data_IF_390171102902
#
_entry.id   IF_390171102902
#
_cell.length_a   1.000
_cell.length_b   1.000
_cell.length_c   1.000
_cell.angle_alpha   90.00
_cell.angle_beta   90.00
_cell.angle_gamma   90.00
#
_symmetry.space_group_name_H-M   'P 1'
#
loop_
_entity.id
_entity.type
_entity.pdbx_description
1 polymer ?
#
# COMPACT_ATOMS: atom_id res chain seq x y z
N UNK A 1 1.63 22.21 19.89
CA UNK A 1 0.44 21.40 19.49
C UNK A 1 -0.69 22.62 19.58
N UNK A 2 -0.10 23.96 20.60
CA UNK A 2 -1.28 25.32 20.44
C UNK A 2 -0.82 26.13 19.19
N UNK A 3 0.40 25.49 18.85
CA UNK A 3 0.71 26.37 17.02
C UNK A 3 0.35 25.90 15.99
N UNK A 4 -0.24 25.15 16.21
CA UNK A 4 -0.61 24.05 15.24
C UNK A 4 0.18 22.90 14.89
N UNK A 5 0.94 22.30 15.38
CA UNK A 5 1.94 21.28 14.51
C UNK A 5 1.09 20.04 15.83
N UNK A 6 0.90 19.27 14.43
CA UNK A 6 -0.15 18.07 14.56
C UNK A 6 0.59 16.64 14.72
N UNK A 7 2.26 16.19 13.69
CA UNK A 7 2.59 15.04 14.43
C UNK A 7 4.27 15.52 14.77
N UNK A 8 4.79 14.50 15.61
CA UNK A 8 6.22 14.70 16.04
C UNK A 8 7.19 13.58 15.80
N UNK A 9 8.18 13.98 14.72
CA UNK A 9 8.91 12.90 14.75
C UNK A 9 9.70 12.24 16.03
N UNK A 10 9.41 11.27 16.40
CA UNK A 10 9.98 10.88 17.55
C UNK A 10 11.09 10.05 17.37
N UNK A 11 12.47 10.80 17.05
CA UNK A 11 13.20 9.98 16.65
C UNK A 11 14.63 9.77 17.72
N UNK A 12 15.50 8.75 17.59
CA UNK A 12 16.70 8.40 18.60
C UNK A 12 15.70 7.64 19.63
N UNK A 13 16.58 7.18 20.66
CA UNK A 13 15.64 6.22 21.57
C UNK A 13 16.14 5.17 22.38
N UNK A 14 17.30 4.39 21.07
CA UNK A 14 18.09 2.88 21.29
C UNK A 14 19.29 3.08 21.71
N UNK A 15 20.08 4.39 22.59
CA UNK A 15 21.36 3.99 23.21
C UNK A 15 20.48 4.38 24.58
N UNK A 16 20.10 3.99 25.36
CA UNK A 16 19.95 3.66 26.74
C UNK A 16 20.94 3.10 27.36
N UNK A 17 21.76 3.76 28.40
CA UNK A 17 23.18 3.24 29.15
C UNK A 17 22.62 2.16 29.75
N UNK A 18 23.32 0.99 29.99
CA UNK A 18 23.28 -0.20 30.67
C UNK A 18 22.97 -0.24 32.48
N UNK A 19 24.19 1.14 32.77
CA UNK A 19 24.32 1.56 33.77
C UNK A 19 23.05 2.71 34.32
N UNK A 20 22.53 3.30 33.10
CA UNK A 20 20.99 4.17 33.84
C UNK A 20 20.07 3.73 34.78
N UNK A 21 20.36 4.70 35.66
CA UNK A 21 18.80 4.16 37.08
C UNK A 21 17.86 5.12 36.28
N UNK A 22 16.45 4.42 36.27
CA UNK A 22 15.24 4.92 35.89
C UNK A 22 14.45 5.14 37.48
N UNK A 23 13.40 6.40 37.30
CA UNK A 23 12.48 6.88 38.59
C UNK A 23 12.32 5.78 39.25
N UNK A 24 11.39 4.79 38.23
CA UNK A 24 10.58 3.86 38.78
C UNK A 24 11.67 2.29 39.78
N UNK A 25 12.82 2.49 39.74
CA UNK A 25 13.81 1.63 40.04
C UNK A 25 14.17 0.36 38.65
N UNK A 26 13.86 0.27 37.62
CA UNK A 26 14.28 -0.39 36.56
C UNK A 26 15.74 0.16 36.21
N UNK A 27 16.81 -0.87 36.13
CA UNK A 27 18.00 -0.36 35.45
C UNK A 27 18.10 -0.39 34.21
N UNK A 28 19.21 0.57 33.44
CA UNK A 28 19.00 0.57 31.98
C UNK A 28 19.02 -0.70 30.98
N UNK A 29 19.15 -1.65 31.77
CA UNK A 29 19.19 -2.99 30.62
C UNK A 29 17.60 -3.70 30.84
N UNK A 30 16.69 -3.88 31.75
CA UNK A 30 14.96 -3.44 31.59
C UNK A 30 15.07 -2.78 31.12
N UNK A 31 15.17 -1.29 30.77
CA UNK A 31 14.67 -0.31 29.96
C UNK A 31 14.77 -0.34 28.79
N UNK A 32 16.05 -0.72 28.29
CA UNK A 32 16.98 -0.71 26.96
C UNK A 32 15.67 -0.51 26.02
N UNK A 33 15.19 -1.78 25.76
CA UNK A 33 13.85 -1.54 24.76
C UNK A 33 12.59 -0.99 25.10
N UNK A 34 12.09 -1.34 25.84
CA UNK A 34 11.22 -1.20 26.70
C UNK A 34 11.00 0.39 26.39
N UNK A 35 12.51 1.43 26.84
CA UNK A 35 12.15 2.74 26.37
C UNK A 35 11.52 3.31 25.39
N UNK A 36 11.68 2.27 23.91
CA UNK A 36 11.09 2.90 22.91
C UNK A 36 10.08 3.27 22.54
N UNK A 37 8.65 1.84 23.12
CA UNK A 37 7.67 2.04 23.16
C UNK A 37 6.92 3.10 24.47
N UNK A 38 7.18 3.54 25.39
CA UNK A 38 7.33 4.43 26.74
C UNK A 38 7.30 5.97 25.64
N UNK A 39 8.78 6.22 25.04
CA UNK A 39 8.60 7.36 24.61
C UNK A 39 7.97 7.44 23.46
N UNK A 40 7.13 6.97 22.25
CA UNK A 40 6.28 6.63 21.72
C UNK A 40 4.92 6.70 21.87
N UNK A 41 4.71 6.28 23.08
CA UNK A 41 3.38 6.18 23.80
C UNK A 41 2.96 7.60 24.41
N UNK A 42 3.95 8.25 24.78
CA UNK A 42 4.15 9.19 25.46
C UNK A 42 3.88 10.64 24.83
N UNK A 43 4.37 10.58 23.25
CA UNK A 43 4.30 11.50 22.57
C UNK A 43 3.30 11.19 21.75
N UNK A 44 2.50 10.03 21.44
CA UNK A 44 1.98 9.38 20.50
C UNK A 44 0.03 9.94 21.53
N UNK A 45 0.06 10.14 22.74
CA UNK A 45 -0.72 10.41 23.74
C UNK A 45 -1.02 11.75 23.98
N UNK A 46 0.60 12.41 24.26
CA UNK A 46 0.11 13.87 24.31
C UNK A 46 -0.44 14.20 22.68
N UNK A 47 -0.18 13.91 21.86
CA UNK A 47 -0.99 14.40 20.55
C UNK A 47 -2.72 13.87 20.79
N UNK A 48 -3.10 12.60 20.94
CA UNK A 48 -4.09 12.45 20.82
C UNK A 48 -4.90 12.95 21.87
N UNK A 49 -4.80 13.20 23.25
CA UNK A 49 -4.86 13.94 24.32
C UNK A 49 -5.47 15.71 23.83
N UNK A 50 -4.24 16.21 23.31
CA UNK A 50 -5.01 17.61 22.74
C UNK A 50 -6.00 17.61 21.34
N UNK A 51 -5.42 16.81 20.33
CA UNK A 51 -6.75 16.77 19.30
C UNK A 51 -7.84 16.00 18.84
N UNK A 52 -7.84 14.88 20.11
CA UNK A 52 -8.60 13.90 19.74
C UNK A 52 -7.91 11.84 19.06
N UNK A 53 -7.22 12.60 18.21
CA UNK A 53 -6.54 11.70 17.45
C UNK A 53 -4.70 11.60 17.58
N UNK A 54 -4.34 10.32 17.46
CA UNK A 54 -2.47 10.50 17.63
C UNK A 54 -2.19 10.14 16.26
N UNK A 55 -0.71 10.43 16.24
CA UNK A 55 -0.06 10.04 14.81
C UNK A 55 1.26 10.50 15.73
N UNK A 56 2.71 9.59 15.51
CA UNK A 56 3.54 10.20 15.73
C UNK A 56 4.75 9.74 14.01
N UNK A 57 5.85 9.98 14.18
CA UNK A 57 6.89 9.55 13.19
C UNK A 57 8.10 8.94 13.76
N UNK A 58 7.65 7.52 14.28
CA UNK A 58 9.02 6.86 14.96
C UNK A 58 10.53 6.31 14.29
N UNK A 59 11.05 6.14 15.13
CA UNK A 59 12.03 5.19 14.36
C UNK A 59 12.55 4.16 15.24
N UNK A 60 12.72 4.21 16.99
CA UNK A 60 13.03 2.95 17.44
C UNK A 60 11.62 1.97 17.51
N UNK A 61 11.78 1.07 18.03
CA UNK A 61 10.44 -0.04 18.50
C UNK A 61 11.10 -1.11 19.10
N UNK A 62 10.44 -1.53 19.61
CA UNK A 62 10.14 -3.22 20.40
C UNK A 62 8.47 -3.83 20.91
N UNK A 63 8.48 -4.68 21.40
CA UNK A 63 7.01 -5.14 21.58
C UNK A 63 5.65 -4.34 21.94
N UNK A 64 5.02 -3.83 20.90
CA UNK A 64 3.76 -3.34 21.39
C UNK A 64 3.56 -1.68 20.69
N UNK A 65 5.19 -1.90 19.74
CA UNK A 65 5.05 -0.52 19.33
C UNK A 65 4.43 -0.14 18.16
N UNK A 66 3.64 -1.60 17.47
CA UNK A 66 2.54 -1.06 16.43
C UNK A 66 1.10 -0.35 16.95
N UNK A 67 1.08 -0.37 18.89
CA UNK A 67 -0.31 0.85 18.90
C UNK A 67 -0.04 1.99 18.70
N UNK A 68 1.42 2.71 18.28
CA UNK A 68 1.90 3.89 18.56
C UNK A 68 2.41 4.21 17.13
N UNK A 69 1.47 4.18 15.56
CA UNK A 69 1.57 4.26 14.71
C UNK A 69 2.16 5.62 14.26
N UNK A 70 3.27 6.42 13.53
CA UNK A 70 3.98 5.54 12.10
C UNK A 70 5.48 5.40 12.76
N UNK A 71 5.58 4.65 12.11
CA UNK A 71 7.41 3.91 12.48
C UNK A 71 8.14 4.29 10.75
N UNK A 72 9.47 4.44 10.61
CA UNK A 72 10.16 4.58 9.89
C UNK A 72 11.45 3.76 9.67
N UNK A 73 12.11 3.58 8.82
CA UNK A 73 13.00 2.49 8.20
C UNK A 73 14.57 3.01 8.77
N UNK A 74 14.55 4.28 9.30
CA UNK A 74 15.97 4.69 9.59
C UNK A 74 16.88 5.19 8.22
N UNK A 75 17.80 5.76 8.92
CA UNK A 75 19.04 6.29 7.85
C UNK A 75 19.69 5.51 6.89
N UNK A 76 19.12 5.48 5.66
CA UNK A 76 19.51 4.38 4.26
C UNK A 76 21.00 5.40 3.92
N UNK A 77 21.54 4.71 3.06
CA UNK A 77 22.22 5.35 1.94
C UNK A 77 21.50 5.53 0.76
N UNK A 78 21.70 6.49 -0.25
CA UNK A 78 21.48 7.04 -1.53
C UNK A 78 21.98 5.70 -2.47
N UNK A 79 21.49 3.95 -1.97
CA UNK A 79 22.31 3.64 -3.08
C UNK A 79 21.19 2.15 -3.17
N UNK A 80 21.31 1.29 -4.63
CA UNK A 80 20.83 0.26 -4.93
C UNK A 80 20.43 -0.52 -3.65
N UNK A 81 21.56 -1.13 -3.12
CA UNK A 81 21.67 -2.38 -1.86
C UNK A 81 21.12 -1.70 -0.97
N UNK A 82 21.14 -0.24 -0.55
CA UNK A 82 20.37 0.31 0.66
C UNK A 82 19.10 0.40 0.41
N UNK A 83 18.53 0.43 -0.71
CA UNK A 83 16.80 0.19 -1.13
C UNK A 83 16.95 -0.93 -0.79
N UNK A 84 17.51 -1.85 -1.46
CA UNK A 84 16.77 -3.53 -1.18
C UNK A 84 17.39 -3.92 0.12
N UNK A 85 17.91 -3.39 1.43
CA UNK A 85 18.38 -3.55 2.13
C UNK A 85 16.86 -3.23 3.30
N UNK A 86 16.58 -1.59 2.69
CA UNK A 86 15.35 -1.55 3.42
C UNK A 86 14.44 -2.05 3.11
N UNK A 87 14.10 -2.45 1.86
CA UNK A 87 12.93 -3.41 1.61
C UNK A 87 13.05 -4.61 2.48
N UNK A 88 13.86 -5.25 2.33
CA UNK A 88 14.03 -6.49 3.37
C UNK A 88 13.38 -6.01 5.31
N UNK A 89 14.39 -4.69 5.11
CA UNK A 89 13.94 -4.39 6.70
C UNK A 89 12.21 -4.25 7.00
N UNK A 90 11.58 -3.20 6.16
CA UNK A 90 10.05 -3.08 6.29
C UNK A 90 9.44 -4.09 6.05
N UNK A 91 9.94 -5.46 4.95
CA UNK A 91 9.37 -6.50 5.12
C UNK A 91 9.26 -7.48 6.17
N UNK A 92 10.49 -7.31 7.22
CA UNK A 92 10.61 -8.23 8.38
C UNK A 92 10.07 -7.20 9.43
N UNK A 93 9.74 -6.14 9.55
CA UNK A 93 8.90 -5.33 9.87
C UNK A 93 7.89 -5.32 10.01
N UNK A 94 6.65 -6.06 8.44
CA UNK A 94 5.23 -5.83 8.93
C UNK A 94 5.11 -7.26 9.28
N UNK A 95 6.27 -8.52 9.06
CA UNK A 95 5.89 -9.62 9.69
C UNK A 95 6.27 -9.50 11.43
N UNK A 96 6.54 -8.48 11.52
CA UNK A 96 7.08 -8.17 13.16
C UNK A 96 5.34 -7.67 13.87
N UNK A 97 4.66 -7.37 13.35
CA UNK A 97 3.26 -7.20 13.81
C UNK A 97 2.82 -5.36 13.30
N UNK A 98 4.10 -5.00 12.79
CA UNK A 98 3.95 -3.51 12.63
C UNK A 98 3.39 -2.95 10.97
N UNK A 99 2.01 -2.55 10.70
CA UNK A 99 1.61 -2.38 9.68
C UNK A 99 1.91 -0.98 9.04
N UNK A 100 2.20 0.09 9.96
CA UNK A 100 2.11 1.54 9.01
C UNK A 100 4.31 1.93 9.30
N UNK A 101 4.53 1.09 8.42
CA UNK A 101 5.99 1.93 8.37
C UNK A 101 5.96 2.73 7.40
N UNK A 102 6.92 3.40 7.21
CA UNK A 102 7.45 4.48 5.71
C UNK A 102 9.30 3.77 5.43
N UNK A 103 9.62 4.87 5.00
CA UNK A 103 11.39 4.57 4.31
C UNK A 103 11.24 6.23 3.62
N UNK A 104 12.94 6.38 3.19
CA UNK A 104 13.26 7.88 3.10
C UNK A 104 13.17 7.66 1.34
N UNK A 105 12.23 8.34 0.75
CA UNK A 105 12.28 8.09 -0.88
C UNK A 105 13.88 8.57 -0.93
N UNK A 106 14.40 8.04 -2.22
CA UNK A 106 15.68 8.18 -2.26
C UNK A 106 16.96 8.38 -1.50
N UNK A 107 16.33 7.84 -0.04
CA UNK A 107 17.74 7.58 0.79
C UNK A 107 17.74 8.59 1.61
N UNK A 108 18.57 8.33 2.49
CA UNK A 108 18.88 10.01 3.65
C UNK A 108 20.48 10.36 3.28
N UNK A 109 21.55 9.50 3.44
CA UNK A 109 22.99 10.01 3.51
C UNK A 109 23.83 9.00 2.52
N UNK A 110 24.80 9.60 2.16
CA UNK A 110 25.90 9.34 1.54
C UNK A 110 25.42 10.59 0.07
N UNK A 111 26.12 9.91 -0.91
CA UNK A 111 26.05 11.19 -2.26
C UNK A 111 24.73 11.13 -2.44
N UNK A 112 24.66 12.34 -3.38
CA UNK A 112 22.95 12.28 -3.96
C UNK A 112 22.51 11.09 -4.44
N UNK A 113 21.48 10.61 -4.70
CA UNK A 113 20.93 9.32 -5.19
C UNK A 113 21.22 10.27 -7.32
N UNK A 114 21.28 9.25 -8.02
CA UNK A 114 20.85 9.51 -9.41
C UNK A 114 19.90 9.80 -9.99
N UNK A 115 19.07 10.56 -10.86
CA UNK A 115 17.88 10.49 -10.90
C UNK A 115 17.26 9.17 -11.36
N UNK A 116 18.30 8.13 -11.64
CA UNK A 116 17.46 6.80 -11.76
C UNK A 116 17.34 6.34 -10.64
N UNK A 117 18.00 6.38 -9.74
CA UNK A 117 17.64 5.54 -8.20
C UNK A 117 16.63 6.49 -7.52
N UNK A 118 16.54 7.92 -7.16
CA UNK A 118 15.66 8.66 -6.70
C UNK A 118 14.13 8.12 -7.83
N UNK A 119 14.06 8.13 -9.16
CA UNK A 119 12.58 7.55 -9.05
C UNK A 119 12.63 5.95 -9.13
N UNK A 120 13.39 5.52 -8.85
CA UNK A 120 13.25 3.37 -8.48
C UNK A 120 12.39 3.76 -7.25
N UNK A 121 13.22 4.53 -6.68
CA UNK A 121 13.06 4.74 -4.88
C UNK A 121 11.70 5.22 -4.36
N UNK A 122 11.39 6.05 -5.66
CA UNK A 122 9.97 6.67 -5.47
C UNK A 122 8.75 5.74 -5.86
N UNK A 123 9.14 5.34 -7.17
CA UNK A 123 7.94 4.14 -7.33
C UNK A 123 7.85 2.95 -6.77
N UNK A 124 8.76 2.35 -5.41
CA UNK A 124 8.82 1.88 -4.51
C UNK A 124 7.66 3.01 -3.35
N UNK A 125 8.07 3.78 -3.10
CA UNK A 125 7.98 4.55 -1.33
C UNK A 125 6.70 4.95 -1.81
N UNK A 126 6.27 5.39 -2.85
CA UNK A 126 4.38 5.53 -2.83
C UNK A 126 3.85 4.51 -2.92
N UNK A 127 4.10 3.28 -3.08
CA UNK A 127 3.14 2.15 -3.19
C UNK A 127 3.47 1.11 -1.86
N UNK A 128 3.44 2.29 -0.82
CA UNK A 128 3.80 1.62 0.49
C UNK A 128 2.83 1.88 1.17
N UNK A 129 2.92 1.61 2.66
CA UNK A 129 1.75 2.22 3.94
C UNK A 129 1.71 3.53 4.26
N UNK A 130 2.96 4.29 4.14
CA UNK A 130 3.27 6.02 4.19
C UNK A 130 4.42 6.22 3.51
N UNK A 131 4.63 6.93 2.46
CA UNK A 131 5.27 8.04 2.01
C UNK A 131 6.11 9.16 2.55
N UNK A 132 7.41 9.63 2.50
CA UNK A 132 8.51 10.00 2.69
C UNK A 132 9.64 10.82 1.82
N UNK A 133 9.73 11.84 1.25
CA UNK A 133 10.90 12.59 1.08
C UNK A 133 11.82 13.05 2.30
N UNK A 134 12.42 12.73 2.26
CA UNK A 134 13.77 13.22 3.18
C UNK A 134 15.31 12.42 3.12
N UNK A 135 16.12 13.71 3.13
CA UNK A 135 17.58 13.32 3.24
C UNK A 135 18.56 14.69 3.64
N UNK A 136 19.55 13.97 3.90
CA UNK A 136 20.56 15.16 4.37
C UNK A 136 21.15 16.05 2.78
N UNK A 137 20.13 15.69 1.89
CA UNK A 137 20.77 16.62 0.64
C UNK A 137 18.80 16.46 0.33
N UNK A 138 18.90 17.17 -0.59
CA UNK A 138 17.32 17.54 -1.19
C UNK A 138 16.59 16.32 -1.88
N UNK A 139 15.54 16.43 -1.87
CA UNK A 139 14.84 15.17 -1.75
C UNK A 139 13.77 15.43 -2.90
N UNK A 140 13.43 16.76 -3.04
CA UNK A 140 12.12 17.07 -4.09
C UNK A 140 12.32 16.92 -5.31
N UNK A 141 11.32 16.22 -6.03
CA UNK A 141 11.03 15.64 -7.23
C UNK A 141 12.01 16.26 -8.33
N UNK A 142 11.81 17.97 -8.40
CA UNK A 142 11.95 18.60 -9.26
C UNK A 142 13.85 18.79 -9.54
N UNK A 143 14.60 18.37 -8.29
CA UNK A 143 15.97 18.84 -8.17
C UNK A 143 16.52 17.67 -8.87
N UNK A 144 15.61 16.19 -9.54
CA UNK A 144 16.01 15.67 -10.29
C UNK A 144 15.51 15.77 -11.82
N UNK A 145 15.63 16.84 -12.33
CA UNK A 145 14.90 16.69 -13.82
C UNK A 145 13.86 16.52 -13.98
N UNK A 146 12.90 16.87 -15.01
CA UNK A 146 11.62 16.89 -15.78
C UNK A 146 11.06 15.51 -15.86
N UNK A 147 12.11 14.46 -16.33
CA UNK A 147 11.64 13.07 -16.55
C UNK A 147 11.40 13.36 -14.59
N UNK A 148 11.92 13.07 -13.84
CA UNK A 148 11.77 11.98 -12.62
C UNK A 148 10.72 13.19 -12.22
N UNK A 149 10.49 14.15 -12.03
CA UNK A 149 9.40 14.94 -11.85
C UNK A 149 8.00 14.58 -12.33
N UNK A 150 8.03 14.06 -13.17
CA UNK A 150 6.68 13.88 -14.10
C UNK A 150 6.54 12.49 -13.61
N UNK A 151 7.43 11.79 -13.77
CA UNK A 151 6.95 10.30 -13.25
C UNK A 151 6.94 9.81 -11.46
N UNK A 152 7.52 10.75 -11.13
CA UNK A 152 7.08 11.14 -9.63
C UNK A 152 5.49 11.60 -9.50
N UNK A 153 4.85 12.39 -10.03
CA UNK A 153 3.13 12.76 -9.97
C UNK A 153 2.74 11.82 -10.67
N UNK A 154 3.33 11.20 -11.43
CA UNK A 154 1.67 9.74 -11.94
C UNK A 154 2.39 8.75 -11.04
N UNK A 155 3.62 8.71 -9.67
CA UNK A 155 3.13 7.46 -9.25
C UNK A 155 2.37 8.36 -7.70
N UNK A 156 2.28 9.57 -7.64
CA UNK A 156 1.84 10.23 -6.49
C UNK A 156 0.05 10.04 -7.06
N UNK A 157 0.00 10.45 -7.95
CA UNK A 157 -1.37 10.33 -8.50
C UNK A 157 -2.31 9.15 -8.66
N UNK A 158 -1.18 7.92 -9.03
CA UNK A 158 -1.33 6.72 -8.87
C UNK A 158 -1.83 6.16 -7.32
N UNK A 159 -1.10 6.76 -6.08
CA UNK A 159 -1.28 6.14 -4.75
C UNK A 159 -2.79 7.26 -4.49
N UNK A 160 -2.61 8.50 -4.72
CA UNK A 160 -3.98 9.40 -4.34
C UNK A 160 -5.19 8.83 -4.74
N UNK A 161 -5.25 7.72 -6.40
CA UNK A 161 -6.26 7.12 -6.62
C UNK A 161 -6.62 5.55 -5.84
N UNK A 162 -5.70 5.38 -5.35
CA UNK A 162 -5.24 3.78 -4.42
C UNK A 162 -5.76 4.59 -3.11
N UNK A 163 -6.28 5.71 -2.54
CA UNK A 163 -6.73 5.66 -1.72
C UNK A 163 -7.92 5.26 -0.72
N UNK A 164 -9.00 5.06 -0.96
CA UNK A 164 -9.39 3.98 -0.91
C UNK A 164 -9.37 2.44 -0.70
N UNK A 165 -8.54 2.01 -1.43
CA UNK A 165 -8.11 1.13 -1.05
C UNK A 165 -6.99 1.17 -0.18
N UNK A 166 -5.82 2.11 -0.35
CA UNK A 166 -4.95 1.77 0.92
C UNK A 166 -5.96 2.03 2.61
N UNK A 167 -6.36 2.78 2.47
CA UNK A 167 -7.27 3.43 4.03
C UNK A 167 -8.14 1.62 4.52
N UNK A 168 -8.85 1.55 3.37
CA UNK A 168 -9.36 -0.13 4.04
C UNK A 168 -8.46 -0.93 4.35
N UNK A 169 -7.25 -1.23 3.16
CA UNK A 169 -6.27 -2.34 4.28
C UNK A 169 -5.89 -1.54 5.96
N UNK A 170 -5.18 -0.54 5.66
CA UNK A 170 -5.12 0.13 7.03
C UNK A 170 -5.87 -0.42 8.44
N UNK A 171 -7.55 0.16 7.67
CA UNK A 171 -8.39 -0.19 8.88
C UNK A 171 -8.47 -1.79 9.42
N UNK A 172 -8.16 -2.65 8.15
CA UNK A 172 -8.23 -3.94 8.12
C UNK A 172 -7.27 -4.23 8.75
N UNK A 173 -5.89 -3.76 8.95
CA UNK A 173 -4.42 -4.27 9.21
C UNK A 173 -4.64 -3.97 11.32
N UNK A 174 -5.62 -3.16 11.26
CA UNK A 174 -5.45 -2.88 12.65
C UNK A 174 -7.04 -4.11 13.16
N UNK A 175 -7.88 -4.16 12.19
CA UNK A 175 -9.17 -5.45 12.92
C UNK A 175 -8.35 -6.67 12.77
N UNK A 176 -7.60 -7.07 12.35
CA UNK A 176 -7.05 -8.75 11.35
C UNK A 176 -5.63 -8.99 11.52
N UNK A 177 -4.51 -8.06 12.32
CA UNK A 177 -3.37 -8.19 12.48
C UNK A 177 -2.86 -8.60 11.24
N UNK A 178 -3.28 -8.58 10.33
CA UNK A 178 -2.47 -8.53 8.54
C UNK A 178 -2.32 -7.40 8.20
N UNK A 179 -0.46 -7.32 8.04
CA UNK A 179 -0.54 -6.07 7.62
C UNK A 179 -0.31 -5.61 6.16
N UNK A 180 -0.78 -4.46 5.67
CA UNK A 180 -0.94 -3.99 4.43
C UNK A 180 0.26 -4.39 3.23
N UNK A 181 1.59 -4.42 3.96
CA UNK A 181 1.87 -4.75 3.00
C UNK A 181 2.85 -6.34 3.30
N UNK A 182 2.59 -7.46 2.69
CA UNK A 182 2.70 -8.85 2.48
C UNK A 182 3.89 -9.61 2.06
N UNK A 183 4.80 -10.06 2.88
CA UNK A 183 6.06 -10.53 2.30
C UNK A 183 5.21 -12.11 1.82
N UNK A 184 6.03 -12.20 0.57
CA UNK A 184 5.31 -12.93 -0.43
C UNK A 184 4.77 -14.35 0.82
N UNK A 185 5.65 -15.28 1.22
CA UNK A 185 5.60 -16.21 2.44
C UNK A 185 4.57 -16.09 2.92
N UNK A 186 4.13 -14.80 3.85
CA UNK A 186 2.65 -14.54 4.03
C UNK A 186 1.60 -14.48 3.69
N UNK A 187 1.57 -14.30 2.21
CA UNK A 187 0.29 -14.12 1.46
C UNK A 187 0.45 -15.61 1.15
N UNK A 188 1.45 -16.24 0.79
CA UNK A 188 1.14 -17.99 -0.03
C UNK A 188 2.11 -18.83 0.68
N UNK A 189 1.98 -19.08 1.71
CA UNK A 189 2.21 -19.77 2.84
C UNK A 189 2.38 -21.20 2.08
N UNK A 190 1.22 -21.62 0.72
CA UNK A 190 1.54 -23.28 0.73
C UNK A 190 2.39 -22.99 -0.67
N UNK A 191 2.84 -21.81 -1.24
CA UNK A 191 3.94 -22.27 -2.68
C UNK A 191 5.52 -21.96 -1.46
N UNK A 192 6.18 -23.18 -1.84
CA UNK A 192 7.54 -23.03 -1.34
C UNK A 192 8.46 -21.88 -1.74
N UNK A 193 8.29 -22.06 -3.40
CA UNK A 193 8.89 -20.88 -4.28
C UNK A 193 9.05 -19.29 -3.46
N UNK A 194 7.81 -18.88 -2.54
CA UNK A 194 7.92 -17.61 -2.13
C UNK A 194 8.72 -17.47 -0.73
N UNK A 195 9.35 -18.26 -0.12
CA UNK A 195 9.62 -18.84 0.84
C UNK A 195 10.55 -17.45 1.43
N UNK A 196 11.74 -17.28 0.11
CA UNK A 196 12.77 -16.80 0.51
C UNK A 196 12.55 -15.33 -0.72
N UNK A 197 11.42 -15.20 -1.24
CA UNK A 197 11.64 -13.59 -2.20
C UNK A 197 11.12 -12.56 -0.78
N UNK A 198 12.39 -11.55 -1.28
CA UNK A 198 13.18 -11.00 -0.44
C UNK A 198 13.01 -9.45 -1.63
N UNK A 199 12.22 -9.44 -2.97
CA UNK A 199 12.55 -8.71 -4.01
C UNK A 199 11.17 -7.92 -4.23
N UNK A 200 9.92 -8.35 -3.45
CA UNK A 200 8.40 -7.74 -4.45
C UNK A 200 7.86 -8.51 -3.20
N UNK A 201 6.39 -7.78 -3.34
CA UNK A 201 5.76 -7.79 -2.38
C UNK A 201 3.91 -7.79 -2.60
N UNK A 202 3.09 -8.15 -1.37
CA UNK A 202 1.67 -7.91 -1.73
C UNK A 202 1.18 -6.49 -1.18
N UNK A 203 0.60 -6.10 -2.08
CA UNK A 203 -0.29 -4.61 -0.93
C UNK A 203 -1.15 -5.13 -1.39
N UNK A 204 -2.08 -5.14 0.12
CA UNK A 204 -2.84 -6.06 0.69
C UNK A 204 -2.96 -7.52 -0.31
N UNK A 205 -4.48 -8.40 -0.81
CA UNK A 205 -4.43 -9.51 -1.95
C UNK A 205 -4.43 -9.00 -3.03
N UNK A 206 -5.05 -7.56 -3.61
CA UNK A 206 -4.82 -7.29 -4.80
C UNK A 206 -3.69 -7.22 -5.50
N UNK A 207 -2.85 -6.51 -5.33
CA UNK A 207 -1.54 -6.13 -5.74
C UNK A 207 -0.26 -6.71 -5.46
N UNK A 208 0.32 -7.02 -6.31
CA UNK A 208 1.81 -7.45 -6.45
C UNK A 208 2.92 -6.22 -6.93
N UNK A 209 3.64 -5.94 -6.11
CA UNK A 209 4.98 -4.76 -6.34
C UNK A 209 6.27 -5.16 -6.18
N UNK A 210 6.62 -4.76 -7.56
CA UNK A 210 7.90 -5.51 -7.53
C UNK A 210 9.13 -4.33 -7.82
N UNK A 211 9.61 -3.83 -6.95
CA UNK A 211 10.25 -2.68 -6.70
C UNK A 211 11.34 -3.45 -7.86
N UNK A 212 12.25 -1.98 -8.43
CA UNK A 212 13.63 -2.40 -9.44
C UNK A 212 14.59 -2.05 -8.73
N UNK A 213 15.51 -3.21 -7.79
CA UNK A 213 16.43 -2.95 -7.29
C UNK A 213 17.74 -2.79 -7.87
N UNK A 214 18.07 -2.01 -9.20
CA UNK A 214 19.09 -2.73 -9.48
C UNK A 214 19.30 -1.03 -10.64
N UNK A 215 20.20 -0.62 -10.73
CA UNK A 215 20.36 0.07 -12.05
C UNK A 215 20.07 -0.21 -13.49
N UNK A 216 19.72 0.46 -14.39
CA UNK A 216 19.54 0.15 -16.04
C UNK A 216 18.18 -0.92 -15.87
N UNK A 217 17.38 -1.16 -14.82
CA UNK A 217 16.31 -1.70 -14.97
C UNK A 217 15.87 -2.73 -14.96
N UNK A 218 16.89 -3.83 -15.00
CA UNK A 218 16.65 -5.11 -14.93
C UNK A 218 16.03 -5.98 -13.54
N UNK A 219 15.14 -6.93 -13.72
CA UNK A 219 14.53 -7.37 -13.16
C UNK A 219 14.04 -8.64 -12.98
N UNK A 220 13.99 -9.63 -11.56
CA UNK A 220 13.60 -10.87 -11.99
C UNK A 220 12.35 -11.06 -10.66
N UNK A 221 11.39 -11.50 -10.91
CA UNK A 221 10.17 -12.11 -9.96
C UNK A 221 9.27 -13.40 -10.42
N UNK A 222 9.18 -13.62 -9.39
CA UNK A 222 8.22 -14.99 -9.77
C UNK A 222 6.52 -14.26 -9.12
N UNK A 223 5.73 -15.22 -9.89
CA UNK A 223 4.15 -15.05 -10.20
C UNK A 223 3.45 -16.19 -9.40
N UNK A 224 3.34 -16.07 -8.09
CA UNK A 224 2.39 -17.55 -7.67
C UNK A 224 1.51 -17.59 -8.36
N UNK A 225 0.91 -19.01 -7.99
CA UNK A 225 -0.59 -19.47 -8.60
C UNK A 225 -1.37 -18.93 -8.47
N UNK A 226 -1.52 -18.69 -9.97
CA UNK A 226 -3.19 -18.06 -10.09
C UNK A 226 -3.25 -17.26 -11.38
N UNK A 227 -4.17 -16.90 -11.99
CA UNK A 227 -4.24 -15.70 -12.95
C UNK A 227 -3.27 -13.95 -11.99
N UNK A 228 -2.69 -13.57 -13.38
CA UNK A 228 -2.39 -12.27 -13.17
C UNK A 228 -2.38 -11.26 -13.95
N UNK A 229 -2.93 -9.96 -14.02
CA UNK A 229 -3.00 -8.93 -14.69
C UNK A 229 -1.59 -7.99 -14.72
N UNK A 230 -0.93 -7.64 -15.84
CA UNK A 230 -0.67 -6.15 -15.79
C UNK A 230 -1.28 -4.91 -15.44
N UNK A 231 -0.59 -4.22 -14.76
CA UNK A 231 -1.28 -3.29 -14.08
C UNK A 231 -1.74 -2.23 -15.35
N UNK A 232 -0.38 -2.03 -15.85
CA UNK A 232 -0.37 -0.96 -16.89
C UNK A 232 -1.22 -1.53 -18.57
N UNK A 233 -1.55 -2.58 -18.43
CA UNK A 233 -2.05 -3.42 -19.76
C UNK A 233 -2.72 -4.35 -18.74
N UNK A 234 -3.78 -4.19 -18.68
CA UNK A 234 -5.00 -5.28 -17.87
C UNK A 234 -5.21 -6.10 -19.04
N UNK A 235 -5.19 -6.17 -20.14
CA UNK A 235 -5.96 -7.37 -21.31
C UNK A 235 -4.26 -8.46 -21.33
N UNK A 236 -2.87 -7.68 -20.87
CA UNK A 236 -1.84 -8.92 -20.49
C UNK A 236 -1.83 -9.79 -19.27
N UNK A 237 -2.72 -10.76 -19.61
CA UNK A 237 -2.89 -11.90 -18.47
C UNK A 237 -1.39 -12.37 -18.26
N UNK A 238 -1.21 -13.34 -17.29
CA UNK A 238 0.25 -14.73 -17.40
C UNK A 238 -0.89 -15.23 -16.14
N UNK A 239 -0.62 -16.66 -16.84
CA UNK A 239 -0.73 -17.65 -15.28
C UNK A 239 0.50 -17.82 -14.60
N UNK A 240 0.23 -18.25 -13.24
CA UNK A 240 1.38 -18.05 -12.29
C UNK A 240 2.22 -19.42 -12.43
N UNK A 241 3.04 -19.26 -11.48
CA UNK A 241 4.20 -20.55 -11.37
C UNK A 241 5.06 -20.12 -12.46
N UNK A 242 5.37 -19.08 -12.47
CA UNK A 242 6.82 -18.72 -13.21
C UNK A 242 7.31 -17.45 -12.72
N UNK A 243 8.79 -17.91 -13.30
CA UNK A 243 9.55 -17.06 -12.91
C UNK A 243 9.76 -16.00 -14.44
N UNK A 244 9.74 -14.47 -14.38
CA UNK A 244 9.93 -13.48 -15.19
C UNK A 244 11.40 -12.58 -14.83
N UNK A 245 11.62 -12.30 -15.98
CA UNK A 245 13.20 -11.84 -16.16
C UNK A 245 12.56 -10.83 -17.40
N UNK A 246 12.96 -9.36 -16.74
CA UNK A 246 12.43 -7.84 -18.24
C UNK A 246 13.80 -7.47 -17.58
N UNK A 247 13.77 -6.40 -18.80
CA UNK A 247 14.35 -5.00 -18.54
C UNK A 247 12.77 -3.95 -18.32
N UNK A 248 12.56 -2.95 -17.87
CA UNK A 248 11.92 -2.25 -17.20
C UNK A 248 12.50 -0.80 -16.90
N UNK A 249 11.11 0.12 -18.31
CA UNK A 249 11.67 1.26 -18.62
C UNK A 249 11.64 2.14 -17.50
N UNK A 250 12.40 3.30 -17.03
CA UNK A 250 12.23 4.02 -16.11
C UNK A 250 11.08 4.79 -15.95
N UNK A 251 9.97 4.76 -16.57
CA UNK A 251 8.47 5.15 -16.36
C UNK A 251 7.58 4.07 -16.02
N UNK A 252 8.20 3.41 -15.24
CA UNK A 252 6.81 2.24 -15.08
C UNK A 252 7.83 1.22 -14.04
N UNK A 253 6.69 0.66 -12.83
CA UNK A 253 7.47 -0.84 -11.94
C UNK A 253 6.62 -1.96 -12.27
N UNK A 254 6.72 -2.99 -12.21
CA UNK A 254 5.72 -4.00 -12.60
C UNK A 254 5.27 -4.29 -11.20
N UNK A 255 4.01 -4.07 -11.23
CA UNK A 255 3.09 -3.93 -10.65
C UNK A 255 1.28 -5.06 -11.62
N UNK A 256 1.57 -6.33 -10.65
CA UNK A 256 0.42 -7.39 -11.04
C UNK A 256 -0.55 -7.35 -10.47
N UNK A 257 -2.11 -7.38 -10.92
CA UNK A 257 -3.47 -7.81 -10.08
C UNK A 257 -3.38 -8.78 -10.04
N UNK A 258 -3.81 -9.68 -9.00
CA UNK A 258 -3.86 -10.97 -8.86
C UNK A 258 -5.73 -11.34 -9.11
N UNK A 259 -6.12 -12.40 -9.65
CA UNK A 259 -7.08 -12.64 -10.03
C UNK A 259 -8.14 -12.81 -8.76
N UNK A 260 -9.60 -12.26 -9.03
CA UNK A 260 -10.21 -12.39 -7.65
C UNK A 260 -10.10 -11.15 -6.88
N UNK A 261 -9.13 -10.17 -7.15
CA UNK A 261 -8.71 -9.13 -6.89
C UNK A 261 -10.20 -8.00 -6.86
N UNK A 262 -10.66 -7.09 -5.86
CA UNK A 262 -11.16 -5.49 -5.86
C UNK A 262 -10.78 -4.97 -5.17
N UNK A 263 -10.49 -3.97 -6.19
CA UNK A 263 -9.32 -2.63 -5.97
C UNK A 263 -10.58 -1.05 -6.15
N UNK A 264 -10.96 -0.94 -4.64
CA UNK A 264 -11.73 0.37 -4.96
C UNK A 264 -10.60 1.74 -5.29
N UNK A 265 -10.90 2.36 -6.27
CA UNK A 265 -10.36 3.56 -6.76
C UNK A 265 -11.24 4.75 -6.51
N UNK A 266 -10.29 5.88 -6.58
CA UNK A 266 -10.74 7.79 -7.21
C UNK A 266 -10.23 7.66 -7.66
N UNK A 267 -11.05 9.05 -8.35
CA UNK A 267 -9.82 10.17 -9.61
C UNK A 267 -8.79 10.37 -8.15
N UNK A 268 -7.74 11.03 -8.73
CA UNK A 268 -6.91 11.50 -7.75
C UNK A 268 -7.38 13.05 -7.35
N UNK A 269 -6.53 13.20 -5.90
CA UNK A 269 -6.65 14.59 -5.50
C UNK A 269 -5.80 15.03 -5.51
N UNK A 270 -5.41 16.07 -5.19
CA UNK A 270 -4.06 17.28 -4.64
C UNK A 270 -3.63 16.84 -3.34
N UNK A 271 -4.52 16.95 -2.38
CA UNK A 271 -4.63 16.74 -1.12
C UNK A 271 -5.89 15.50 -0.37
N UNK A 272 -5.90 15.60 0.66
CA UNK A 272 -7.10 14.81 1.03
C UNK A 272 -7.85 15.77 1.70
N UNK A 273 -9.20 15.97 1.47
CA UNK A 273 -9.47 17.17 1.54
C UNK A 273 -10.24 17.62 0.77
N UNK A 274 -9.61 17.57 -0.77
CA UNK A 274 -9.90 19.10 -1.22
C UNK A 274 -11.15 19.04 -2.17
N UNK A 275 -11.98 17.52 -1.97
CA UNK A 275 -13.25 17.46 -2.70
C UNK A 275 -13.82 16.31 -1.97
N UNK A 276 -15.14 15.97 -1.93
CA UNK A 276 -15.29 14.70 -0.93
C UNK A 276 -15.60 13.62 -1.70
N UNK A 277 -15.14 12.49 -1.38
CA UNK A 277 -14.98 11.60 -1.92
C UNK A 277 -16.68 10.80 -2.33
N UNK A 278 -17.33 11.49 -3.03
CA UNK A 278 -18.68 10.81 -3.60
C UNK A 278 -18.72 9.99 -4.51
N UNK A 279 -17.83 9.55 -5.15
CA UNK A 279 -17.82 8.78 -6.58
C UNK A 279 -16.68 7.51 -6.33
N UNK A 280 -16.51 6.85 -6.18
CA UNK A 280 -15.73 5.66 -5.99
C UNK A 280 -15.99 4.66 -7.28
N UNK A 281 -14.54 3.95 -7.65
CA UNK A 281 -14.75 3.55 -9.09
C UNK A 281 -14.11 2.03 -8.27
N UNK A 282 -14.72 0.75 -8.72
CA UNK A 282 -14.23 -0.43 -8.26
C UNK A 282 -14.05 -1.64 -9.36
N UNK A 283 -12.38 -1.60 -9.45
CA UNK A 283 -11.69 -2.74 -10.35
C UNK A 283 -11.75 -4.05 -9.91
N UNK A 284 -12.28 -4.72 -10.69
CA UNK A 284 -12.79 -6.23 -10.49
C UNK A 284 -11.98 -7.40 -11.31
N UNK A 285 -11.40 -8.14 -11.26
CA UNK A 285 -10.59 -9.15 -11.83
C UNK A 285 -11.09 -10.94 -11.92
N UNK A 286 -12.79 -10.88 -12.20
CA UNK A 286 -13.31 -11.67 -11.77
C UNK A 286 -12.40 -13.32 -12.30
N UNK A 287 -12.19 -14.60 -11.61
CA UNK A 287 -11.97 -16.15 -12.44
C UNK A 287 -13.45 -16.53 -11.30
N UNK A 288 -13.25 -16.34 -10.60
CA UNK A 288 -14.18 -17.36 -9.57
C UNK A 288 -14.90 -16.35 -8.52
N UNK A 289 -14.09 -15.89 -7.34
CA UNK A 289 -15.33 -15.10 -6.18
C UNK A 289 -14.21 -14.28 -5.43
N UNK A 290 -14.70 -13.42 -5.07
CA UNK A 290 -14.02 -11.93 -4.27
C UNK A 290 -14.51 -11.33 -2.91
N UNK A 291 -13.85 -11.32 -2.44
CA UNK A 291 -14.78 -10.20 -1.24
C UNK A 291 -13.60 -9.29 -0.86
N UNK A 292 -14.11 -7.89 -0.51
CA UNK A 292 -13.34 -7.18 0.13
C UNK A 292 -14.20 -5.89 1.23
N UNK A 293 -13.64 -5.31 2.25
CA UNK A 293 -14.24 -4.65 2.96
C UNK A 293 -13.82 -3.61 2.92
N UNK A 294 -14.49 -2.58 2.52
CA UNK A 294 -14.54 -1.34 2.14
C UNK A 294 -14.51 -1.01 3.71
N UNK A 295 -13.72 0.52 4.01
CA UNK A 295 -13.96 1.42 4.96
C UNK A 295 -12.75 2.80 4.47
N UNK A 296 -13.60 3.94 3.96
CA UNK A 296 -12.95 4.94 3.72
C UNK A 296 -13.84 5.82 3.96
N UNK A 297 -13.50 7.14 4.13
CA UNK A 297 -13.74 8.39 4.16
C UNK A 297 -15.00 8.68 5.09
N UNK A 298 -15.14 7.59 6.56
CA UNK A 298 -16.42 7.28 7.38
C UNK A 298 -17.55 6.20 6.48
N UNK A 299 -17.74 5.74 6.07
CA UNK A 299 -18.30 4.66 4.99
C UNK A 299 -17.42 3.17 5.23
N UNK A 300 -17.84 1.84 5.56
CA UNK A 300 -17.56 0.80 5.81
C UNK A 300 -18.64 0.12 5.06
N UNK A 301 -18.51 -0.87 4.24
CA UNK A 301 -19.34 -1.77 3.33
C UNK A 301 -18.86 -2.99 3.02
N UNK A 302 -19.30 -4.22 2.53
CA UNK A 302 -18.74 -5.11 2.04
C UNK A 302 -18.94 -5.18 0.45
N UNK A 303 -17.97 -5.20 -0.69
CA UNK A 303 -18.16 -5.62 -1.61
C UNK A 303 -17.73 -6.94 -2.32
N UNK A 304 -18.22 -8.07 -3.14
CA UNK A 304 -18.30 -9.20 -3.10
C UNK A 304 -18.49 -9.37 -4.22
N UNK A 305 -17.95 -10.40 -5.42
CA UNK A 305 -18.64 -10.96 -6.59
C UNK A 305 -18.71 -12.21 -6.37
N UNK A 306 -19.58 -13.20 -7.45
CA UNK A 306 -19.30 -14.23 -7.69
C UNK A 306 -19.34 -14.68 -9.11
N UNK A 307 -18.78 -15.65 -9.90
CA UNK A 307 -18.73 -16.06 -11.37
C UNK A 307 -18.88 -17.31 -11.26
N UNK A 308 -19.81 -18.14 -11.88
CA UNK A 308 -20.78 -19.59 -12.35
C UNK A 308 -21.08 -19.37 -13.60
N UNK A 309 -20.48 -20.07 -14.34
CA UNK A 309 -21.38 -20.92 -15.78
C UNK A 309 -22.16 -19.77 -16.56
N UNK A 310 -21.06 -18.71 -17.19
CA UNK A 310 -21.87 -17.75 -17.70
C UNK A 310 -22.23 -16.21 -17.27
N UNK A 311 -22.63 -16.57 -15.80
CA UNK A 311 -23.10 -15.67 -14.97
C UNK A 311 -22.12 -14.77 -13.95
N UNK A 312 -22.16 -13.63 -13.75
CA UNK A 312 -21.51 -13.01 -12.55
C UNK A 312 -22.83 -12.27 -11.77
N UNK A 313 -21.96 -12.18 -10.55
CA UNK A 313 -22.94 -11.06 -9.62
C UNK A 313 -22.29 -10.78 -8.72
N UNK A 314 -22.42 -9.31 -8.67
CA UNK A 314 -21.80 -8.71 -7.94
C UNK A 314 -23.04 -8.39 -6.59
N UNK A 315 -22.52 -8.49 -5.73
CA UNK A 315 -23.09 -7.38 -4.60
C UNK A 315 -22.19 -6.38 -3.74
N UNK A 316 -23.41 -5.31 -3.72
CA UNK A 316 -22.73 -3.83 -3.08
C UNK A 316 -23.42 -3.94 -1.51
N UNK A 317 -22.84 -3.44 -0.48
CA UNK A 317 -23.21 -3.35 1.25
C UNK A 317 -23.61 -1.65 0.76
N UNK A 318 -24.37 -1.72 2.02
CA UNK A 318 -25.15 -0.09 2.03
C UNK A 318 -24.03 0.48 1.80
N UNK A 319 -24.17 2.10 1.22
CA UNK A 319 -23.43 3.30 0.72
C UNK A 319 -23.82 4.38 0.24
N UNK A 320 -23.66 5.18 1.26
CA UNK A 320 -23.91 7.09 0.40
C UNK A 320 -23.53 7.66 -0.62
N UNK A 321 -22.06 6.37 -0.86
CA UNK A 321 -21.17 7.22 -2.14
C UNK A 321 -21.78 6.57 -3.57
N UNK A 322 -22.07 7.47 -4.88
CA UNK A 322 -22.14 6.63 -6.22
C UNK A 322 -21.19 5.75 -6.71
N UNK A 323 -21.62 4.15 -6.87
CA UNK A 323 -20.18 3.59 -7.31
C UNK A 323 -20.22 3.13 -9.09
N UNK A 324 -18.85 2.87 -9.55
CA UNK A 324 -18.53 2.53 -10.37
C UNK A 324 -18.29 0.98 -10.48
N UNK A 325 -18.49 -0.02 -10.90
CA UNK A 325 -18.06 -1.01 -11.02
C UNK A 325 -17.74 -1.64 -12.77
N UNK A 326 -15.78 -1.61 -12.28
CA UNK A 326 -15.50 -2.24 -13.79
C UNK A 326 -14.95 -3.54 -13.64
N UNK A 327 -15.80 -4.32 -14.18
CA UNK A 327 -15.77 -5.47 -14.14
C UNK A 327 -13.98 -5.47 -15.68
N UNK A 328 -13.18 -6.15 -15.21
CA UNK A 328 -11.89 -6.48 -16.05
C UNK A 328 -11.77 -7.68 -16.94
N UNK A 329 -11.42 -8.21 -17.91
CA UNK A 329 -11.13 -9.13 -18.77
C UNK A 329 -12.31 -9.98 -18.81
N UNK A 330 -13.77 -8.95 -18.75
CA UNK A 330 -14.84 -9.98 -19.49
C UNK A 330 -15.29 -10.00 -20.77
N UNK A 331 -16.57 -10.95 -21.39
CA UNK A 331 -16.58 -10.81 -22.21
C UNK A 331 -17.56 -9.86 -22.55
N UNK A 332 -18.44 -9.26 -23.32
CA UNK A 332 -19.69 -8.36 -23.91
C UNK A 332 -20.65 -9.25 -23.41
N UNK A 333 -21.48 -8.45 -22.37
CA UNK A 333 -22.44 -9.29 -21.60
C UNK A 333 -23.49 -9.37 -22.49
N UNK A 334 -24.26 -10.41 -22.48
CA UNK A 334 -25.82 -10.93 -23.03
C UNK A 334 -26.84 -9.71 -22.41
N UNK A 335 -26.48 -10.02 -21.28
CA UNK A 335 -27.42 -9.05 -20.22
C UNK A 335 -26.74 -8.55 -18.61
N UNK A 336 -27.58 -7.49 -18.68
CA UNK A 336 -27.46 -6.70 -17.00
C UNK A 336 -28.39 -6.51 -16.43
N UNK A 337 -28.23 -7.18 -15.05
CA UNK A 337 -29.81 -6.50 -14.38
C UNK A 337 -29.48 -5.69 -13.44
N UNK A 338 -29.84 -4.90 -13.13
CA UNK A 338 -29.70 -3.79 -11.49
C UNK A 338 -28.91 -2.80 -11.82
N UNK A 339 -28.34 -2.20 -13.24
CA UNK A 339 -27.37 -1.05 -13.07
C UNK A 339 -27.26 -0.92 -14.66
N UNK A 340 -27.21 0.42 -15.17
CA UNK A 340 -27.09 1.20 -16.29
C UNK A 340 -25.49 0.10 -16.70
N UNK A 341 -25.02 0.34 -17.70
CA UNK A 341 -23.71 -0.51 -18.57
C UNK A 341 -23.30 0.10 -19.46
N UNK A 342 -22.25 0.37 -19.79
CA UNK A 342 -21.31 0.54 -20.76
C UNK A 342 -20.34 -0.76 -20.96
N UNK A 343 -19.98 -1.08 -22.44
CA UNK A 343 -18.35 -1.97 -22.58
C UNK A 343 -17.40 -1.48 -23.46
N UNK A 344 -16.62 -1.32 -22.97
CA UNK A 344 -15.19 -1.00 -24.05
C UNK A 344 -13.75 -1.59 -23.52
N UNK A 345 -13.06 -2.18 -24.49
CA UNK A 345 -11.69 -2.14 -24.09
C UNK A 345 -11.60 -3.94 -23.55
N UNK A 346 -12.36 -4.68 -23.59
CA UNK A 346 -12.38 -5.90 -22.63
C UNK A 346 -12.98 -5.62 -21.54
N UNK A 347 -13.66 -4.29 -21.19
CA UNK A 347 -14.32 -4.17 -19.81
C UNK A 347 -15.49 -3.99 -19.93
N UNK A 348 -16.40 -4.21 -18.98
CA UNK A 348 -17.78 -4.01 -18.58
C UNK A 348 -17.69 -3.01 -17.32
N UNK A 349 -18.25 -1.78 -17.81
CA UNK A 349 -18.57 -0.87 -16.57
C UNK A 349 -20.28 -0.82 -15.76
N UNK A 350 -20.25 -1.26 -14.92
CA UNK A 350 -21.62 -0.64 -14.11
C UNK A 350 -21.79 0.26 -13.31
N UNK A 351 -22.58 0.99 -13.85
CA UNK A 351 -22.39 2.64 -13.79
C UNK A 351 -23.62 3.51 -12.46
N UNK A 352 -22.63 4.35 -12.09
CA UNK A 352 -24.31 5.24 -11.17
C UNK A 352 -24.76 4.50 -10.02
N UNK A 353 -24.52 3.36 -9.18
CA UNK A 353 -24.89 2.70 -8.82
C UNK A 353 -24.77 3.19 -7.24
N UNK A 354 -25.86 4.21 -6.90
CA UNK A 354 -25.98 4.20 -5.14
C UNK A 354 -27.04 3.17 -4.03
N UNK A 355 -25.86 2.33 -3.47
CA UNK A 355 -26.49 1.25 -3.26
C UNK A 355 -26.96 1.30 -1.41
N UNK A 356 -28.37 2.14 -1.47
CA UNK A 356 -29.32 2.35 -0.16
C UNK A 356 -29.03 1.43 0.70
N UNK A 357 -29.17 0.14 0.10
CA UNK A 357 -29.39 -0.87 0.65
C UNK A 357 -28.37 -1.89 0.08
N UNK A 358 -28.42 -3.15 0.16
CA UNK A 358 -28.00 -4.28 -0.13
C UNK A 358 -28.49 -4.07 -1.87
N UNK A 359 -27.05 -4.00 -2.69
CA UNK A 359 -27.43 -4.12 -3.82
C UNK A 359 -27.29 -5.18 -4.82
N UNK A 360 -27.53 -6.20 -5.77
CA UNK A 360 -27.42 -6.91 -6.34
C UNK A 360 -27.18 -7.15 -7.57
N UNK A 361 -26.47 -7.14 -8.47
CA UNK A 361 -26.39 -7.24 -9.52
C UNK A 361 -25.81 -8.20 -10.46
N UNK A 362 -26.69 -8.34 -11.37
CA UNK A 362 -26.26 -9.70 -12.33
C UNK A 362 -26.48 -9.68 -13.74
N UNK A 363 -24.85 -10.01 -14.22
CA UNK A 363 -24.40 -9.74 -15.17
C UNK A 363 -24.38 -11.43 -16.14
N UNK A 364 -25.04 -11.79 -17.18
CA UNK A 364 -25.05 -12.89 -18.01
C UNK A 364 -23.73 -12.41 -19.19
N UNK A 365 -22.82 -13.22 -19.18
CA UNK A 365 -21.35 -13.14 -19.76
C UNK A 365 -21.82 -14.09 -21.12
#
# INVERSE_FOLDING_TARGET
MEEGVRVFKADMGEAIPEEAAFYDGRTGLEAHNAYAVEYSSTVFEAVRDFYGEGLVWGRPGYAGIQAYPAQWAGDSHSTYKHMAATLWGVLSYSMSGVPFWSHDIGGFQGDRPTPELYVRWAQWGLLGPLSRAHGSQPREPWEYGEEALKIFKKFDELRYSLIPYLCSLAVRSCDDCVPMVRPMVLEFQNDPTTWRIDSQYMLGKGLMVIPVLSEGGEVSYYLPGGWWADFWRPRKELSGRVWIRQKVSLSSIPLWIREDAIIPITEPVQYVGEKPFREITVMIYPKNRGTFRYSFDGEACSISFTKSKGNLEVTLGPSKKTWNVKLMNVVKPKRVTGAKWSYGQGSLTLEGITPERRTRIRVSL
#
